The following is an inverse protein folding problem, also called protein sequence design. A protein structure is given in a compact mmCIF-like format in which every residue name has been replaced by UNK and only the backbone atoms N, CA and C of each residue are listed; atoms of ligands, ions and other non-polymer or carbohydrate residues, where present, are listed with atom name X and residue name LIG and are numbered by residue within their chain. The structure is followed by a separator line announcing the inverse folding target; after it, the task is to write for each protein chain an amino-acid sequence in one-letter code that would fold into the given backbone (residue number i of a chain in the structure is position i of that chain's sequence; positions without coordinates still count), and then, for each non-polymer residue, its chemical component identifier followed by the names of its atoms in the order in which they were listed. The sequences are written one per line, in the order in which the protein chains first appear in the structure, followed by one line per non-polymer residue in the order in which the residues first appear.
data_IF_920089866394
#
_entry.id   IF_920089866394
#
_cell.length_a   1.000
_cell.length_b   1.000
_cell.length_c   1.000
_cell.angle_alpha   90.00
_cell.angle_beta   90.00
_cell.angle_gamma   90.00
#
_symmetry.space_group_name_H-M   'P 1'
#
loop_
_entity.id
_entity.type
_entity.pdbx_description
1 polymer ?
#
# COMPACT_ATOMS: atom_id res chain seq x y z
N UNK A 1 -0.27 -14.74 27.12
CA UNK A 1 0.76 -13.56 27.08
C UNK A 1 -0.19 -13.43 25.50
N UNK A 2 -0.94 -12.06 25.78
CA UNK A 2 -1.12 -11.32 24.29
C UNK A 2 -0.17 -10.31 23.64
N UNK A 3 0.94 -10.64 22.98
CA UNK A 3 1.74 -9.74 22.29
C UNK A 3 1.05 -9.27 20.87
N UNK A 4 0.96 -7.92 20.94
CA UNK A 4 0.62 -7.50 19.70
C UNK A 4 -0.12 -6.91 19.09
N UNK A 5 -0.79 -5.87 20.13
CA UNK A 5 -2.17 -5.37 19.47
C UNK A 5 -2.18 -4.13 18.30
N UNK A 6 -0.54 -3.08 18.13
CA UNK A 6 -0.26 -2.45 17.46
C UNK A 6 -1.00 -3.06 15.67
N UNK A 7 -0.44 -3.99 15.69
CA UNK A 7 -0.62 -4.99 13.91
C UNK A 7 -1.94 -5.67 14.10
N UNK A 8 -3.26 -5.55 14.92
CA UNK A 8 -4.34 -6.19 14.81
C UNK A 8 -4.65 -5.57 13.77
N UNK A 9 -4.82 -7.06 12.78
CA UNK A 9 -6.06 -6.82 11.65
C UNK A 9 -4.79 -6.09 10.77
N UNK A 10 -3.64 -6.51 10.53
CA UNK A 10 -2.53 -5.48 9.53
C UNK A 10 -1.95 -6.51 9.30
N UNK A 11 -1.20 -7.00 7.36
CA UNK A 11 -0.02 -7.73 7.01
C UNK A 11 1.32 -6.83 7.33
N UNK A 12 1.93 -7.00 7.53
CA UNK A 12 3.70 -7.17 7.43
C UNK A 12 4.09 -7.66 6.25
N UNK A 13 4.64 -6.61 5.16
CA UNK A 13 5.01 -7.33 3.65
C UNK A 13 6.08 -6.17 3.44
N UNK A 14 7.12 -7.10 2.79
CA UNK A 14 8.41 -6.38 2.03
C UNK A 14 7.74 -5.95 0.27
N UNK A 15 7.39 -5.11 -0.23
CA UNK A 15 7.78 -4.97 -1.44
C UNK A 15 8.74 -5.50 -2.23
N UNK A 16 8.42 -5.27 -3.76
CA UNK A 16 9.12 -6.44 -4.90
C UNK A 16 10.96 -4.80 -4.94
N UNK A 17 10.91 -3.69 -4.58
CA UNK A 17 11.20 -2.64 -4.37
C UNK A 17 11.86 -2.51 -3.19
N UNK A 18 11.58 -3.21 -2.03
CA UNK A 18 12.57 -3.59 -0.92
C UNK A 18 12.02 -2.71 0.03
N UNK A 19 10.72 -1.78 0.12
CA UNK A 19 10.08 -1.15 0.92
C UNK A 19 9.32 -1.77 2.48
N UNK A 20 9.17 -1.40 3.06
CA UNK A 20 8.43 -2.04 4.64
C UNK A 20 7.10 -1.44 4.70
N UNK A 21 5.78 -2.56 4.28
CA UNK A 21 4.95 -2.53 4.49
C UNK A 21 3.85 -2.73 5.45
N UNK A 22 2.94 -1.92 5.80
CA UNK A 22 1.48 -2.53 6.90
C UNK A 22 0.59 -2.16 6.05
N UNK A 23 -0.02 -3.15 5.68
CA UNK A 23 -1.48 -3.81 4.79
C UNK A 23 -2.29 -4.07 5.14
N UNK A 24 -3.82 -3.55 5.02
CA UNK A 24 -5.28 -4.16 5.65
C UNK A 24 -4.79 -6.37 5.30
N UNK A 25 -5.59 -6.61 6.73
CA UNK A 25 -5.70 -7.85 6.60
C UNK A 25 -5.76 -8.93 5.53
N UNK A 26 -6.76 -8.32 4.55
CA UNK A 26 -8.15 -8.50 3.39
C UNK A 26 -7.06 -8.81 2.48
N UNK A 27 -5.52 -7.81 2.39
CA UNK A 27 -4.58 -7.74 1.11
C UNK A 27 -4.06 -9.44 0.80
N UNK A 28 -3.66 -9.00 -0.43
CA UNK A 28 -3.63 -10.58 -1.30
C UNK A 28 -2.29 -10.13 -2.49
N UNK A 29 -1.69 -11.32 -2.77
CA UNK A 29 -0.78 -11.23 -4.23
C UNK A 29 -1.79 -10.85 -5.12
N UNK A 30 -1.02 -9.65 -6.04
CA UNK A 30 -1.79 -9.24 -6.97
C UNK A 30 -2.42 -8.21 -6.79
N UNK A 31 -2.78 -7.40 -5.86
CA UNK A 31 -3.11 -6.53 -5.11
C UNK A 31 -1.90 -5.36 -5.70
N UNK A 32 -2.28 -3.86 -5.05
CA UNK A 32 -1.53 -2.99 -5.86
C UNK A 32 -1.39 -1.75 -4.55
N UNK A 33 -0.28 -1.73 -4.36
CA UNK A 33 -0.32 -0.33 -3.17
C UNK A 33 -0.01 0.84 -4.21
N UNK A 34 -0.86 2.24 -3.76
CA UNK A 34 -0.78 3.41 -4.74
C UNK A 34 -1.48 4.67 -3.81
N UNK A 35 -0.27 5.81 -4.15
CA UNK A 35 -0.82 6.78 -3.42
C UNK A 35 -1.87 7.63 -4.83
N UNK A 36 -2.79 8.35 -3.61
CA UNK A 36 -3.89 8.48 -4.90
C UNK A 36 -3.70 10.41 -4.86
N UNK A 37 -3.82 10.63 -6.17
CA UNK A 37 -4.13 12.33 -6.15
C UNK A 37 -4.74 12.89 -5.46
N UNK A 38 -4.07 14.11 -4.22
CA UNK A 38 -4.90 14.34 -3.68
C UNK A 38 -5.06 13.59 -2.11
N UNK A 39 -4.99 12.47 -1.81
CA UNK A 39 -4.65 11.41 -0.71
C UNK A 39 -3.58 11.85 0.21
N UNK A 40 -3.20 11.64 1.22
CA UNK A 40 -2.66 11.84 2.17
C UNK A 40 -1.51 10.73 2.51
N UNK A 41 -2.12 9.38 2.26
CA UNK A 41 -1.59 8.34 2.90
C UNK A 41 -1.37 6.99 1.46
N UNK A 42 -0.85 6.13 1.19
CA UNK A 42 -1.03 5.09 0.57
C UNK A 42 -2.06 3.97 0.56
N UNK A 43 -2.50 3.92 -0.64
CA UNK A 43 -4.07 2.86 -0.05
C UNK A 43 -3.65 1.56 -1.02
N UNK A 44 -4.35 0.01 -0.56
CA UNK A 44 -4.11 -0.91 -1.42
C UNK A 44 -5.06 -1.08 -2.33
N UNK A 45 -5.21 -1.05 -3.82
CA UNK A 45 -6.26 -1.45 -4.66
C UNK A 45 -6.23 -2.62 -5.09
N UNK A 46 -7.56 -3.38 -5.37
CA UNK A 46 -7.56 -4.88 -6.16
C UNK A 46 -8.29 -4.55 -7.20
N UNK A 47 -7.59 -5.12 -8.43
CA UNK A 47 -8.17 -4.81 -10.17
C UNK A 47 -9.53 -5.45 -10.11
N UNK A 48 -10.27 -4.87 -10.43
CA UNK A 48 -11.89 -5.97 -10.72
C UNK A 48 -11.89 -6.04 -12.29
N UNK A 49 -11.61 -5.50 -12.76
CA UNK A 49 -11.87 -5.37 -14.71
C UNK A 49 -10.74 -4.00 -15.37
N UNK A 50 -10.98 -4.42 -16.39
CA UNK A 50 -9.78 -2.56 -16.98
C UNK A 50 -10.46 -1.50 -16.68
N UNK A 51 -9.77 -0.63 -15.70
CA UNK A 51 -9.39 0.92 -15.20
C UNK A 51 -10.45 0.58 -13.78
N UNK A 52 -11.01 -0.55 -13.68
CA UNK A 52 -11.71 -0.52 -12.06
C UNK A 52 -10.92 -1.09 -11.65
N UNK A 53 -10.80 -0.80 -10.13
CA UNK A 53 -10.40 -1.12 -8.97
C UNK A 53 -11.65 -1.24 -7.83
N UNK A 54 -10.91 -1.81 -6.74
CA UNK A 54 -11.65 -1.92 -5.17
C UNK A 54 -10.62 -1.40 -4.62
N UNK A 55 -11.15 -0.37 -3.72
CA UNK A 55 -10.13 -0.37 -2.60
C UNK A 55 -10.69 -1.03 -1.41
N UNK A 56 -9.64 -1.59 -1.12
CA UNK A 56 -9.09 -2.58 -0.25
C UNK A 56 -8.72 -1.86 1.42
N UNK A 57 -8.21 -0.65 1.43
CA UNK A 57 -8.07 0.24 2.33
C UNK A 57 -6.88 0.56 2.68
N UNK A 58 -6.37 1.34 3.58
CA UNK A 58 -5.17 2.33 3.61
C UNK A 58 -4.27 1.08 4.35
N UNK A 59 -2.86 1.48 4.14
CA UNK A 59 -1.82 0.99 4.42
C UNK A 59 -0.51 2.12 4.71
N UNK A 60 0.42 1.88 5.87
CA UNK A 60 1.89 2.54 5.99
C UNK A 60 2.80 2.05 5.06
N UNK A 61 3.56 2.63 4.28
CA UNK A 61 4.56 1.99 3.70
C UNK A 61 5.90 3.11 4.08
N UNK A 62 6.94 2.45 4.50
CA UNK A 62 8.11 3.00 4.94
C UNK A 62 8.73 3.90 4.22
N UNK A 63 9.28 5.30 4.32
CA UNK A 63 9.83 5.89 3.50
C UNK A 63 9.15 6.80 2.34
N UNK A 64 7.64 6.62 2.48
CA UNK A 64 6.64 6.84 1.46
C UNK A 64 5.50 8.16 2.36
N UNK A 65 5.05 7.55 3.48
CA UNK A 65 4.33 8.04 4.34
C UNK A 65 4.56 9.55 4.63
N UNK A 66 6.26 9.47 4.65
CA UNK A 66 7.00 10.69 5.24
C UNK A 66 6.89 11.94 4.32
N UNK A 67 6.37 11.82 3.32
CA UNK A 67 6.37 13.21 2.10
C UNK A 67 7.50 12.30 1.19
N UNK A 68 8.43 11.82 1.47
CA UNK A 68 9.79 11.35 0.51
C UNK A 68 9.46 11.45 -0.67
N UNK A 69 8.03 11.07 -1.11
CA UNK A 69 7.95 10.99 -2.51
C UNK A 69 7.07 12.05 -3.33
N UNK A 70 6.75 13.42 -2.47
CA UNK A 70 6.30 14.49 -3.15
C UNK A 70 7.33 15.37 -4.00
N UNK A 71 8.67 14.83 -4.15
CA UNK A 71 9.42 15.89 -5.04
C UNK A 71 9.45 15.02 -6.61
N UNK A 72 9.16 15.44 -7.57
CA UNK A 72 9.60 14.85 -8.89
C UNK A 72 8.62 13.69 -9.44
N UNK A 73 7.54 14.19 -10.63
CA UNK A 73 6.92 13.58 -11.36
C UNK A 73 5.76 12.29 -11.12
N UNK A 74 4.47 13.09 -11.29
CA UNK A 74 3.38 12.82 -11.12
C UNK A 74 3.07 11.54 -12.56
N UNK A 75 4.88 11.29 -12.89
CA UNK A 75 4.50 9.68 -14.00
C UNK A 75 4.27 8.40 -13.25
N UNK A 76 3.03 8.80 -13.24
CA UNK A 76 2.40 7.17 -12.79
C UNK A 76 3.61 6.01 -12.66
N UNK A 77 3.22 5.20 -11.90
CA UNK A 77 2.91 3.80 -11.17
C UNK A 77 4.63 3.72 -9.90
N UNK A 78 4.39 3.71 -9.51
CA UNK A 78 5.16 2.97 -8.02
C UNK A 78 4.06 1.96 -7.64
N UNK A 79 3.50 1.24 -8.88
CA UNK A 79 2.54 -0.22 -8.23
C UNK A 79 3.33 -0.91 -7.75
N UNK A 80 3.63 -1.24 -6.22
CA UNK A 80 4.06 -2.34 -5.73
C UNK A 80 3.18 -3.16 -5.29
N UNK A 81 3.54 -4.69 -6.01
CA UNK A 81 2.82 -6.00 -5.91
C UNK A 81 2.85 -6.37 -4.75
N UNK A 82 2.51 -7.11 -4.19
CA UNK A 82 2.57 -8.05 -2.85
C UNK A 82 2.81 -9.46 -3.28
N UNK A 83 4.47 -9.54 -2.79
CA UNK A 83 4.81 -10.87 -2.97
C UNK A 83 3.90 -11.95 -2.19
#
# INVERSE_FOLDING_TARGET
MRRGLCVYGRRFCISENGYFCLLPATSRNGDLISVLLGGEVPYVLRRQAKNIFRMVGECYVHGIMNGELVIGDFESHRIFKLQ
#
